data_IF_516635053408
#
_entry.id   IF_516635053408
#
_cell.length_a   1.000
_cell.length_b   1.000
_cell.length_c   1.000
_cell.angle_alpha   90.00
_cell.angle_beta   90.00
_cell.angle_gamma   90.00
#
_symmetry.space_group_name_H-M   'P 1'
#
loop_
_entity.id
_entity.type
_entity.pdbx_description
1 polymer ?
#
# COMPACT_ATOMS: atom_id res chain seq x y z
N UNK A 1 8.05 0.41 23.41
CA UNK A 1 8.73 0.80 25.27
C UNK A 1 7.16 0.59 25.51
N UNK A 2 6.29 1.47 24.97
CA UNK A 2 4.71 1.61 26.32
C UNK A 2 4.06 0.29 26.44
N UNK A 3 4.04 -0.82 25.70
CA UNK A 3 3.32 -2.14 25.27
C UNK A 3 4.10 -3.10 26.54
N UNK A 4 5.17 -2.91 26.62
CA UNK A 4 6.68 -3.68 27.23
C UNK A 4 6.80 -2.95 28.60
N UNK A 5 6.33 -1.95 28.68
CA UNK A 5 6.24 -0.85 30.19
C UNK A 5 5.12 -1.28 30.86
N UNK A 6 3.74 -1.51 29.97
CA UNK A 6 2.51 -1.83 30.65
C UNK A 6 2.48 -3.00 30.76
N UNK A 7 3.43 -4.11 30.25
CA UNK A 7 3.13 -5.15 30.96
C UNK A 7 3.75 -5.63 32.14
N UNK A 8 5.50 -4.91 32.13
CA UNK A 8 5.79 -5.22 33.53
C UNK A 8 5.46 -4.26 34.70
N UNK A 9 5.45 -3.25 34.49
CA UNK A 9 4.66 -2.23 35.23
C UNK A 9 3.53 -1.88 35.58
N UNK A 10 2.15 -2.49 35.78
CA UNK A 10 0.21 -2.50 35.46
C UNK A 10 0.05 -1.66 36.56
N UNK A 11 0.52 -1.90 37.87
CA UNK A 11 0.04 -1.32 39.14
C UNK A 11 0.31 0.20 38.93
N UNK A 12 1.46 1.11 38.67
CA UNK A 12 1.09 2.21 38.96
C UNK A 12 0.66 3.23 37.64
N UNK A 13 0.22 2.23 36.63
CA UNK A 13 -0.34 2.57 35.21
C UNK A 13 -1.91 3.49 35.29
N UNK A 14 -2.51 4.36 35.55
CA UNK A 14 -4.35 4.67 35.89
C UNK A 14 -4.69 4.31 34.41
N UNK A 15 -3.64 4.78 33.30
CA UNK A 15 -4.40 5.01 31.82
C UNK A 15 -3.62 4.98 30.49
N UNK A 16 -3.52 4.28 29.78
CA UNK A 16 -2.64 4.77 28.62
C UNK A 16 -3.34 5.12 27.58
N UNK A 17 -2.92 5.89 26.72
CA UNK A 17 -3.46 6.33 25.57
C UNK A 17 -2.04 6.07 24.26
N UNK A 18 -2.24 5.52 23.41
CA UNK A 18 -1.40 4.51 22.51
C UNK A 18 -1.95 5.39 20.97
N UNK A 19 -1.32 6.14 20.22
CA UNK A 19 -1.33 6.21 18.55
C UNK A 19 -0.23 5.50 17.80
N UNK A 20 -0.81 5.06 16.52
CA UNK A 20 0.27 4.52 16.02
C UNK A 20 0.89 3.12 16.04
N UNK A 21 0.98 2.65 17.18
CA UNK A 21 1.19 1.21 17.70
C UNK A 21 1.73 0.16 16.75
N UNK A 22 2.60 -0.15 16.67
CA UNK A 22 3.65 -1.45 16.37
C UNK A 22 3.54 -2.35 17.25
N UNK A 23 2.70 -3.75 17.49
CA UNK A 23 2.66 -4.58 18.34
C UNK A 23 4.53 -4.97 18.32
N UNK A 24 5.00 -5.75 19.77
CA UNK A 24 6.40 -6.21 20.22
C UNK A 24 6.55 -7.62 18.71
N UNK A 25 5.21 -8.34 18.43
CA UNK A 25 4.85 -9.33 17.63
C UNK A 25 5.59 -8.90 16.09
N UNK A 26 5.13 -7.40 15.84
CA UNK A 26 4.67 -7.38 14.35
C UNK A 26 6.70 -7.99 13.65
N UNK A 27 6.43 -8.35 12.49
CA UNK A 27 7.36 -8.57 11.97
C UNK A 27 7.72 -7.33 10.74
N UNK A 28 8.39 -6.07 11.31
CA UNK A 28 8.50 -4.88 10.12
C UNK A 28 9.98 -5.25 9.29
N UNK A 29 9.83 -5.05 8.34
CA UNK A 29 8.64 -4.34 7.19
C UNK A 29 8.05 -5.35 6.40
N UNK A 30 8.03 -6.81 6.76
CA UNK A 30 7.49 -8.26 6.15
C UNK A 30 5.52 -7.63 5.91
N UNK A 31 5.39 -7.45 7.20
CA UNK A 31 3.76 -7.28 7.78
C UNK A 31 3.09 -6.14 6.75
N UNK A 32 4.26 -5.20 6.60
CA UNK A 32 3.78 -3.89 5.21
C UNK A 32 3.50 -4.36 3.73
N UNK A 33 4.85 -5.17 3.30
CA UNK A 33 4.93 -5.66 2.53
C UNK A 33 3.21 -6.38 1.93
N UNK A 34 3.14 -7.34 2.91
CA UNK A 34 1.62 -8.46 3.28
C UNK A 34 0.19 -7.54 3.03
N UNK A 35 0.35 -6.79 3.79
CA UNK A 35 -0.43 -5.38 3.50
C UNK A 35 -1.60 -5.25 2.70
N UNK A 36 -0.36 -4.50 1.63
CA UNK A 36 -0.22 -3.92 0.62
C UNK A 36 -0.76 -4.64 -0.46
N UNK A 37 -0.06 -5.76 -0.48
CA UNK A 37 -0.78 -6.95 -1.24
C UNK A 37 -1.95 -7.26 -1.21
N UNK A 38 -2.29 -7.77 -0.13
CA UNK A 38 -3.56 -8.11 0.33
C UNK A 38 -4.94 -6.79 -0.01
N UNK A 39 -4.62 -5.86 0.33
CA UNK A 39 -5.16 -4.76 -0.36
C UNK A 39 -5.57 -4.73 -1.57
N UNK A 40 -4.37 -4.44 -2.39
CA UNK A 40 -4.19 -4.56 -4.12
C UNK A 40 -5.22 -6.02 -4.17
N UNK A 41 -5.06 -7.17 -3.94
CA UNK A 41 -5.53 -8.33 -4.31
C UNK A 41 -7.25 -7.98 -3.87
N UNK A 42 -7.68 -7.34 -2.95
CA UNK A 42 -8.94 -6.71 -1.87
C UNK A 42 -9.35 -6.16 -3.79
N UNK A 43 -8.61 -5.05 -3.70
CA UNK A 43 -9.31 -3.90 -4.48
C UNK A 43 -9.97 -4.35 -5.78
N UNK A 44 -8.75 -5.37 -6.76
CA UNK A 44 -8.75 -5.87 -7.91
C UNK A 44 -9.94 -7.05 -7.76
N UNK A 45 -9.91 -7.75 -7.13
CA UNK A 45 -11.42 -8.77 -6.52
C UNK A 45 -12.56 -8.05 -6.58
N UNK A 46 -13.08 -6.68 -5.28
CA UNK A 46 -14.12 -5.99 -5.46
C UNK A 46 -14.44 -4.91 -6.67
N UNK A 47 -13.89 -4.56 -7.10
CA UNK A 47 -13.85 -4.21 -8.64
C UNK A 47 -14.33 -4.97 -10.00
N UNK A 48 -13.85 -6.45 -9.84
CA UNK A 48 -14.45 -7.60 -10.81
C UNK A 48 -15.62 -7.76 -10.30
N UNK A 49 -15.87 -7.46 -9.15
CA UNK A 49 -17.60 -8.30 -8.61
C UNK A 49 -18.66 -6.70 -8.88
N UNK A 50 -17.85 -5.64 -8.55
CA UNK A 50 -18.89 -4.86 -9.08
C UNK A 50 -19.16 -4.43 -10.37
N UNK A 51 -20.40 -4.31 -10.78
CA UNK A 51 -20.49 -3.87 -12.04
C UNK A 51 -20.24 -2.96 -12.74
N UNK A 52 -20.48 -1.49 -11.86
CA UNK A 52 -19.85 -0.28 -12.69
C UNK A 52 -18.77 -0.35 -12.73
N UNK A 53 -17.92 -0.85 -11.59
CA UNK A 53 -16.26 -1.22 -11.75
C UNK A 53 -15.46 -1.92 -12.72
N UNK A 54 -16.45 -2.94 -12.78
CA UNK A 54 -15.61 -3.90 -14.02
C UNK A 54 -16.08 -3.83 -15.47
N UNK A 55 -17.22 -2.90 -15.67
CA UNK A 55 -17.53 -2.04 -16.66
C UNK A 55 -16.52 -1.01 -16.88
N UNK A 56 -16.47 -0.11 -16.25
CA UNK A 56 -15.14 1.21 -16.27
C UNK A 56 -13.59 0.50 -16.40
N UNK A 57 -13.33 -0.29 -15.86
CA UNK A 57 -11.74 -0.54 -15.98
C UNK A 57 -11.94 -2.91 -16.27
N UNK A 58 -12.26 -3.08 -17.60
CA UNK A 58 -12.55 -4.53 -18.02
C UNK A 58 -11.25 -5.33 -17.77
N UNK A 59 -11.17 -6.33 -17.08
CA UNK A 59 -9.83 -7.19 -17.34
C UNK A 59 -8.58 -6.55 -16.00
N UNK A 60 -8.99 -5.48 -15.13
CA UNK A 60 -8.12 -4.45 -14.19
C UNK A 60 -6.71 -5.71 -13.97
N UNK A 61 -7.43 -6.73 -13.44
CA UNK A 61 -6.06 -7.63 -12.71
C UNK A 61 -5.54 -8.31 -13.94
N UNK A 62 -5.65 -8.40 -14.66
CA UNK A 62 -5.14 -8.80 -16.26
C UNK A 62 -3.87 -7.77 -16.78
N UNK A 63 -4.45 -6.25 -16.53
CA UNK A 63 -3.44 -5.10 -16.95
C UNK A 63 -2.77 -4.71 -16.41
N UNK A 64 -3.39 -5.02 -14.72
CA UNK A 64 -1.97 -4.41 -14.17
C UNK A 64 -0.86 -5.74 -13.67
N UNK A 65 -1.09 -6.78 -13.85
CA UNK A 65 -0.29 -7.98 -14.00
C UNK A 65 0.94 -7.37 -15.47
N UNK A 66 0.29 -7.22 -16.44
CA UNK A 66 0.86 -6.66 -17.78
C UNK A 66 1.26 -5.47 -17.14
N UNK A 67 1.09 -4.66 -16.57
CA UNK A 67 2.14 -3.19 -15.99
C UNK A 67 2.81 -3.87 -15.38
N UNK A 68 3.19 -4.71 -14.09
CA UNK A 68 4.07 -5.07 -13.54
C UNK A 68 5.24 -5.64 -14.88
N UNK A 69 4.42 -6.24 -15.54
CA UNK A 69 5.47 -7.44 -16.14
C UNK A 69 6.68 -6.63 -17.06
N UNK A 70 5.87 -5.23 -17.49
CA UNK A 70 6.39 -3.98 -17.98
C UNK A 70 7.55 -3.57 -17.45
N UNK A 71 7.65 -3.40 -16.22
CA UNK A 71 8.60 -3.17 -15.49
C UNK A 71 9.87 -3.80 -14.82
N UNK A 72 9.54 -4.78 -15.63
CA UNK A 72 10.67 -6.32 -15.84
C UNK A 72 11.95 -5.94 -16.53
N UNK A 73 11.39 -5.35 -17.20
CA UNK A 73 12.31 -5.07 -18.67
C UNK A 73 13.37 -4.11 -18.53
N UNK A 74 12.85 -3.19 -17.40
CA UNK A 74 13.68 -1.88 -17.41
C UNK A 74 12.34 -0.73 -16.72
N UNK A 75 12.98 0.66 -16.52
CA UNK A 75 12.33 1.72 -16.04
C UNK A 75 11.44 2.62 -17.67
N UNK A 76 10.11 3.07 -17.30
CA UNK A 76 9.26 3.90 -17.98
C UNK A 76 9.55 5.26 -18.15
N UNK A 77 9.52 5.86 -18.92
CA UNK A 77 9.73 7.32 -18.46
C UNK A 77 7.99 7.82 -19.26
N UNK A 78 7.78 8.79 -18.10
CA UNK A 78 6.15 9.08 -17.95
C UNK A 78 6.21 10.82 -17.88
N UNK A 79 5.23 11.44 -19.05
CA UNK A 79 4.95 12.62 -18.76
C UNK A 79 3.79 12.95 -17.52
N UNK A 80 3.81 13.27 -17.10
CA UNK A 80 3.01 13.62 -15.69
C UNK A 80 2.46 15.28 -15.06
N UNK A 81 1.02 15.31 -14.86
CA UNK A 81 0.82 16.52 -14.45
C UNK A 81 1.04 17.16 -12.98
N UNK A 82 1.59 17.89 -12.40
CA UNK A 82 1.97 17.85 -10.64
C UNK A 82 0.30 18.01 -10.59
N UNK A 83 -0.06 17.00 -9.19
CA UNK A 83 -1.28 17.38 -8.54
C UNK A 83 -1.86 18.98 -8.46
N UNK A 84 -1.03 19.41 -7.38
CA UNK A 84 -0.88 20.96 -7.63
C UNK A 84 -1.10 21.99 -8.54
N UNK A 85 0.05 22.37 -9.12
CA UNK A 85 0.70 23.02 -9.94
C UNK A 85 0.19 23.14 -11.20
N UNK A 86 -0.40 21.47 -11.98
CA UNK A 86 -0.60 21.22 -13.06
C UNK A 86 0.32 21.11 -13.83
N UNK A 87 1.63 21.83 -13.67
CA UNK A 87 2.88 21.78 -14.38
C UNK A 87 3.53 20.38 -15.01
N UNK A 88 3.61 20.07 -16.09
CA UNK A 88 4.38 18.60 -16.48
C UNK A 88 5.53 18.41 -16.35
N UNK A 89 5.84 17.25 -15.90
CA UNK A 89 6.73 17.17 -14.86
C UNK A 89 7.55 15.73 -15.78
N UNK A 90 8.57 14.94 -15.99
CA UNK A 90 9.11 13.38 -15.94
C UNK A 90 9.40 13.08 -15.26
N UNK A 91 8.76 11.87 -14.93
CA UNK A 91 9.01 10.89 -13.78
C UNK A 91 9.42 9.63 -14.79
N UNK A 92 10.32 9.12 -14.20
CA UNK A 92 11.03 7.63 -13.86
C UNK A 92 10.44 6.62 -13.23
N UNK A 93 8.95 5.85 -13.44
CA UNK A 93 9.06 4.74 -12.64
C UNK A 93 9.38 3.30 -12.83
N UNK A 94 9.95 2.79 -12.32
CA UNK A 94 10.49 1.32 -12.38
C UNK A 94 9.99 0.55 -11.09
N UNK A 95 10.03 -0.55 -11.25
CA UNK A 95 9.91 -2.01 -10.15
C UNK A 95 9.75 -1.74 -8.84
N UNK A 96 10.99 -1.02 -8.36
CA UNK A 96 11.26 -0.47 -7.54
C UNK A 96 11.11 1.40 -6.60
N UNK A 97 10.52 1.73 -7.54
CA UNK A 97 10.10 3.00 -7.43
C UNK A 97 8.99 3.64 -6.28
#
# INVERSE_FOLDING_TARGET
>A
AALEYLRRYPDPVRSAVLAGVATPAAKLPLQFAKGAEQAMTRLLEDCAADEACNSAFPKLAEKFAELLQSFSSGSVDLQVAHPVSKAVQSATLSRGS
#
